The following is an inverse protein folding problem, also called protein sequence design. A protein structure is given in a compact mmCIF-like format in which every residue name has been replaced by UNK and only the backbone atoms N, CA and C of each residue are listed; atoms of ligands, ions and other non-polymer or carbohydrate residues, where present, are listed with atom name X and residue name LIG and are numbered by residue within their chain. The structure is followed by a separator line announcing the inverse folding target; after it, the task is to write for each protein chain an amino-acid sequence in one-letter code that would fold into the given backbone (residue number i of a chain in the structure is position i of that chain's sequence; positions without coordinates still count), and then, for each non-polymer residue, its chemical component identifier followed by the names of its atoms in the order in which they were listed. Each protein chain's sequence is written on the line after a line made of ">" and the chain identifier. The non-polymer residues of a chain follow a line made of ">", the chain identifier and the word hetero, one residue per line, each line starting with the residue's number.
data_IF_448617095623
#
_entry.id   IF_448617095623
#
_cell.length_a   1.000
_cell.length_b   1.000
_cell.length_c   1.000
_cell.angle_alpha   90.00
_cell.angle_beta   90.00
_cell.angle_gamma   90.00
#
_symmetry.space_group_name_H-M   'P 1'
#
loop_
_entity.id
_entity.type
_entity.pdbx_description
1 polymer ?
#
# COMPACT_ATOMS: atom_id res chain seq x y z
N UNK A 1 32.99 -2.33 -32.16
CA UNK A 1 32.87 -3.29 -30.96
C UNK A 1 31.41 -2.90 -30.81
N UNK A 2 30.29 -3.37 -30.68
CA UNK A 2 29.15 -3.05 -30.43
C UNK A 2 29.03 -3.79 -29.19
N UNK A 3 28.95 -3.12 -28.14
CA UNK A 3 28.85 -3.61 -26.70
C UNK A 3 27.54 -4.61 -26.53
N UNK A 4 27.74 -5.38 -26.10
CA UNK A 4 26.61 -6.86 -25.58
C UNK A 4 25.71 -6.05 -24.97
N UNK A 5 24.57 -5.41 -25.22
CA UNK A 5 23.29 -5.31 -24.10
C UNK A 5 22.87 -6.06 -23.83
N UNK A 6 23.10 -6.43 -22.63
CA UNK A 6 23.17 -7.35 -21.44
C UNK A 6 21.30 -7.27 -21.46
N UNK A 7 20.82 -8.08 -21.90
CA UNK A 7 18.88 -7.90 -22.02
C UNK A 7 19.18 -8.97 -20.70
N UNK A 8 19.23 -8.43 -19.09
CA UNK A 8 19.23 -9.18 -17.81
C UNK A 8 17.92 -9.50 -18.12
N UNK A 9 17.46 -10.70 -18.14
CA UNK A 9 15.83 -11.93 -18.21
C UNK A 9 14.74 -10.86 -17.09
N UNK A 10 14.02 -10.21 -17.70
CA UNK A 10 12.47 -9.75 -17.14
C UNK A 10 12.81 -11.38 -15.87
N UNK A 11 13.12 -10.47 -14.74
CA UNK A 11 13.23 -10.75 -13.41
C UNK A 11 11.57 -10.91 -13.14
N UNK A 12 10.88 -12.15 -13.73
CA UNK A 12 9.45 -12.96 -12.89
C UNK A 12 9.66 -12.61 -11.39
N UNK A 13 9.83 -11.40 -10.79
CA UNK A 13 9.57 -11.12 -9.10
C UNK A 13 8.64 -11.96 -8.86
N UNK A 14 9.14 -13.29 -7.89
CA UNK A 14 8.02 -14.21 -7.12
C UNK A 14 6.95 -13.37 -6.65
N UNK A 15 5.47 -13.41 -6.92
CA UNK A 15 4.38 -12.70 -6.32
C UNK A 15 4.45 -12.74 -4.98
N UNK A 16 4.68 -13.81 -4.33
CA UNK A 16 5.09 -14.06 -3.34
C UNK A 16 6.75 -13.51 -2.21
N UNK A 17 7.44 -12.46 -2.97
CA UNK A 17 8.52 -12.28 -2.27
C UNK A 17 8.22 -10.44 -2.46
N UNK A 18 7.04 -9.85 -2.50
CA UNK A 18 6.54 -8.79 -2.45
C UNK A 18 6.62 -8.07 -1.54
N UNK A 19 6.60 -7.55 -0.74
CA UNK A 19 6.57 -7.22 0.78
C UNK A 19 5.18 -5.90 0.98
N UNK A 20 5.19 -5.58 -0.54
CA UNK A 20 4.02 -4.49 -0.78
C UNK A 20 4.42 -3.53 -0.85
N UNK A 21 5.97 -3.29 -1.08
CA UNK A 21 6.79 -2.04 -1.44
C UNK A 21 6.41 -0.96 -2.79
N UNK A 22 6.05 -0.06 -2.62
CA UNK A 22 5.21 0.20 -4.14
C UNK A 22 6.30 1.14 -4.81
N UNK A 23 6.81 1.42 -6.36
CA UNK A 23 6.92 1.52 -6.94
C UNK A 23 7.79 3.55 -6.97
N UNK A 24 6.88 4.06 -5.99
CA UNK A 24 7.06 5.30 -5.61
C UNK A 24 6.84 6.52 -7.50
N UNK A 25 6.27 5.78 -8.40
CA UNK A 25 6.93 6.59 -9.45
C UNK A 25 5.66 7.66 -9.66
N UNK A 26 4.42 7.64 -9.21
CA UNK A 26 3.43 8.71 -8.87
C UNK A 26 3.76 9.48 -8.04
N UNK A 27 3.24 11.45 -8.43
CA UNK A 27 3.33 12.17 -7.74
C UNK A 27 2.10 11.88 -6.67
N UNK A 28 1.07 11.24 -6.64
CA UNK A 28 -0.05 10.65 -5.84
C UNK A 28 0.67 9.69 -5.10
N UNK A 29 1.58 8.91 -5.35
CA UNK A 29 2.38 8.36 -4.29
C UNK A 29 3.04 8.69 -3.22
N UNK A 30 3.50 9.64 -3.46
CA UNK A 30 4.31 10.63 -2.88
C UNK A 30 4.04 11.10 -1.84
N UNK A 31 4.45 11.15 -0.24
CA UNK A 31 4.15 11.66 1.20
C UNK A 31 3.00 10.08 0.90
N UNK A 32 2.54 9.53 0.52
CA UNK A 32 1.22 8.09 0.84
C UNK A 32 1.83 6.81 1.72
N UNK A 33 1.22 6.77 2.42
CA UNK A 33 1.75 5.76 3.41
C UNK A 33 0.76 4.22 2.94
N UNK A 34 2.24 3.17 2.79
CA UNK A 34 1.32 2.05 2.06
C UNK A 34 1.26 0.81 2.97
N UNK A 35 0.12 -0.01 3.07
CA UNK A 35 0.17 -1.13 4.03
C UNK A 35 1.45 -2.53 3.87
N UNK A 36 2.08 -2.54 4.43
CA UNK A 36 3.21 -3.95 3.88
C UNK A 36 2.48 -5.22 4.21
N UNK A 37 2.16 -5.99 3.26
CA UNK A 37 1.59 -7.22 3.13
C UNK A 37 1.28 -8.18 4.03
N UNK A 38 2.95 -8.48 4.99
CA UNK A 38 2.83 -9.66 6.03
C UNK A 38 3.41 -8.76 7.27
N UNK A 39 3.35 -7.15 7.36
CA UNK A 39 3.82 -6.44 9.12
C UNK A 39 2.74 -6.09 9.05
N UNK A 40 1.65 -5.97 9.68
CA UNK A 40 0.42 -4.67 10.17
C UNK A 40 1.03 -3.84 11.01
N UNK A 41 2.45 -3.88 11.61
CA UNK A 41 3.19 -2.59 12.04
C UNK A 41 3.89 -2.29 11.37
N UNK A 42 3.88 -2.59 9.91
CA UNK A 42 5.13 -1.84 8.90
C UNK A 42 4.72 -1.27 7.97
N UNK A 43 4.60 -0.09 7.43
CA UNK A 43 4.14 0.49 6.36
C UNK A 43 5.32 1.13 5.39
N UNK A 44 5.23 1.11 4.44
CA UNK A 44 6.09 2.11 2.91
C UNK A 44 5.38 3.56 3.04
N UNK A 45 6.11 4.27 2.76
CA UNK A 45 6.27 5.71 2.69
C UNK A 45 7.51 5.92 1.21
N UNK A 46 6.68 6.70 0.40
CA UNK A 46 7.34 7.57 -0.87
C UNK A 46 7.60 8.92 0.17
N UNK A 47 9.35 9.51 0.28
CA UNK A 47 9.44 10.62 0.66
C UNK A 47 9.53 11.32 -0.66
N UNK A 48 10.04 10.66 -1.68
CA UNK A 48 10.22 11.45 -3.49
C UNK A 48 9.99 10.13 -4.24
N UNK A 49 9.34 11.26 -5.59
CA UNK A 49 9.10 10.88 -6.78
C UNK A 49 10.18 9.70 -7.64
N UNK A 50 10.08 8.75 -7.70
CA UNK A 50 11.04 8.03 -8.18
C UNK A 50 12.35 6.81 -7.71
N UNK A 51 12.31 7.46 -5.87
CA UNK A 51 12.83 6.61 -4.99
C UNK A 51 11.97 5.67 -4.89
N UNK A 52 13.13 4.54 -3.70
CA UNK A 52 12.21 3.26 -3.66
C UNK A 52 11.73 3.78 -2.47
N UNK A 53 10.85 3.43 -1.65
CA UNK A 53 10.15 3.31 -0.82
C UNK A 53 10.61 2.97 0.89
N UNK A 54 10.58 4.53 1.82
CA UNK A 54 11.10 3.89 2.77
C UNK A 54 9.98 2.84 3.86
N UNK A 55 10.71 2.02 4.03
CA UNK A 55 9.77 1.12 5.36
C UNK A 55 10.11 1.89 6.73
N UNK A 56 8.98 1.85 7.24
CA UNK A 56 8.81 2.70 8.53
C UNK A 56 7.64 1.51 9.36
N UNK A 57 7.97 1.97 10.59
CA UNK A 57 7.45 0.81 12.00
C UNK A 57 6.59 1.72 12.27
N UNK A 58 5.50 1.55 13.12
CA UNK A 58 4.74 1.99 14.33
C UNK A 58 5.02 1.81 15.29
N UNK A 59 4.57 2.77 16.28
CA UNK A 59 5.30 2.14 17.91
C UNK A 59 4.93 1.38 18.35
N UNK A 60 5.33 0.84 19.61
CA UNK A 60 5.00 -0.29 19.82
C UNK A 60 3.05 -0.45 20.65
N UNK A 61 2.68 -1.68 20.22
CA UNK A 61 0.94 -2.05 20.09
C UNK A 61 0.29 -1.15 19.35
N UNK A 62 0.79 -0.48 18.12
CA UNK A 62 0.13 0.14 17.25
C UNK A 62 0.68 -0.46 15.60
N UNK A 63 -0.98 -0.55 14.95
CA UNK A 63 -0.81 -1.24 13.90
C UNK A 63 -1.41 -0.14 12.71
N UNK A 64 -0.35 -0.10 11.36
CA UNK A 64 -1.05 0.88 10.51
C UNK A 64 -2.25 0.46 9.84
N UNK A 65 -3.30 1.84 9.90
CA UNK A 65 -4.23 1.64 9.48
C UNK A 65 -4.08 2.52 7.94
N UNK A 66 -4.68 1.62 7.03
CA UNK A 66 -4.33 2.00 5.19
C UNK A 66 -5.22 3.75 5.20
N UNK A 67 -6.54 2.83 5.90
CA UNK A 67 -7.96 3.82 5.84
C UNK A 67 -7.17 5.30 6.29
N UNK A 68 -6.83 5.19 7.42
CA UNK A 68 -6.39 6.55 8.16
C UNK A 68 -5.01 7.00 7.92
N UNK A 69 -4.27 5.96 7.35
CA UNK A 69 -2.93 7.23 6.77
C UNK A 69 -1.85 6.91 8.21
N UNK A 70 -2.42 6.37 8.73
CA UNK A 70 -1.68 6.56 10.25
C UNK A 70 -1.80 5.04 11.05
N UNK A 71 -0.50 4.62 11.82
CA UNK A 71 -0.50 3.93 13.11
C UNK A 71 -1.49 4.16 14.39
N UNK A 72 -2.35 3.12 14.27
CA UNK A 72 -3.99 3.00 15.65
C UNK A 72 -3.02 2.09 16.37
N UNK A 73 -3.70 2.13 17.83
CA UNK A 73 -3.22 1.07 18.69
C UNK A 73 -4.15 -0.40 18.24
N UNK A 74 -3.46 -1.13 18.19
CA UNK A 74 -4.34 -2.29 18.13
C UNK A 74 -5.51 -2.52 18.35
N UNK A 75 -5.87 -2.70 19.73
CA UNK A 75 -7.33 -2.13 20.04
C UNK A 75 -8.26 -1.73 19.43
N UNK A 76 -7.97 -0.28 18.71
CA UNK A 76 -8.50 0.57 18.01
C UNK A 76 -8.55 0.42 16.45
N UNK A 77 -7.37 -0.58 15.99
CA UNK A 77 -7.49 -1.22 14.82
C UNK A 77 -8.38 -2.10 13.89
N UNK A 78 -9.43 -1.49 13.07
CA UNK A 78 -10.02 -2.65 12.12
C UNK A 78 -9.59 -2.77 11.16
N UNK A 79 -9.89 -4.13 10.59
CA UNK A 79 -9.51 -4.69 9.81
C UNK A 79 -10.27 -3.72 8.66
N UNK A 80 -9.62 -3.22 7.95
CA UNK A 80 -10.42 -2.52 6.86
C UNK A 80 -10.53 -3.35 5.54
N UNK A 81 -11.78 -3.45 4.84
CA UNK A 81 -12.12 -4.18 3.70
C UNK A 81 -11.40 -3.19 2.43
N UNK A 82 -11.33 -3.80 1.23
CA UNK A 82 -10.51 -3.03 0.13
C UNK A 82 -11.61 -2.23 0.26
N UNK A 83 -11.56 -0.92 -0.19
CA UNK A 83 -12.46 0.19 0.05
C UNK A 83 -12.23 0.36 -2.23
N UNK A 84 -13.48 -0.47 -1.95
CA UNK A 84 -14.26 -0.40 -3.62
C UNK A 84 -14.49 0.73 -3.81
N UNK A 85 -13.46 1.26 -5.02
CA UNK A 85 -13.63 2.89 -5.38
C UNK A 85 -14.90 3.20 -5.74
N UNK A 86 -15.61 4.69 -5.61
CA UNK A 86 -16.78 5.22 -5.39
C UNK A 86 -17.37 5.39 -6.57
N UNK A 87 -16.88 4.19 -7.56
CA UNK A 87 -17.65 3.85 -9.20
C UNK A 87 -18.31 2.64 -9.11
N UNK A 88 -18.50 2.10 -8.35
CA UNK A 88 -18.80 0.49 -7.83
C UNK A 88 -20.20 0.80 -7.29
N UNK A 89 -21.22 0.90 -8.10
CA UNK A 89 -22.59 1.19 -7.80
C UNK A 89 -23.14 0.85 -6.11
N UNK A 90 -22.94 1.15 -5.39
CA UNK A 90 -24.15 0.32 -3.97
C UNK A 90 -25.08 1.03 -4.45
N UNK A 91 -26.55 0.52 -5.44
CA UNK A 91 -27.77 0.44 -5.42
C UNK A 91 -27.77 -0.21 -3.86
N UNK A 92 -27.70 0.40 -2.65
CA UNK A 92 -28.34 0.06 -1.12
C UNK A 92 -28.43 1.31 -0.54
N UNK A 93 -29.24 2.19 -0.91
CA UNK A 93 -30.15 3.23 -0.46
C UNK A 93 -31.60 3.45 -1.07
N UNK A 94 -32.33 2.93 -0.74
CA UNK A 94 -33.43 3.23 -1.36
C UNK A 94 -34.53 1.71 -0.94
N UNK A 95 -34.79 1.28 0.20
CA UNK A 95 -35.97 0.93 0.96
C UNK A 95 -36.38 1.13 2.23
N UNK A 96 -36.62 2.67 2.57
CA UNK A 96 -37.22 3.35 2.90
C UNK A 96 -38.38 2.71 3.52
N UNK A 97 -38.93 1.60 4.73
CA UNK A 97 -39.70 1.82 4.98
C UNK A 97 -41.11 2.77 4.72
N UNK A 98 -42.16 2.02 4.50
CA UNK A 98 -43.88 2.53 4.25
C UNK A 98 -44.23 1.51 4.49
#
# INVERSE_FOLDING_TARGET
>A
MPTASAHLPIQKRRPHEHNGEPSCQGLDEVNRMFRNYWDPTAYWVCDKQGTRARLQRCPQSQLYSEELGRCVHYADWAWTDPKEPAGRAKISQSVSTN
#
